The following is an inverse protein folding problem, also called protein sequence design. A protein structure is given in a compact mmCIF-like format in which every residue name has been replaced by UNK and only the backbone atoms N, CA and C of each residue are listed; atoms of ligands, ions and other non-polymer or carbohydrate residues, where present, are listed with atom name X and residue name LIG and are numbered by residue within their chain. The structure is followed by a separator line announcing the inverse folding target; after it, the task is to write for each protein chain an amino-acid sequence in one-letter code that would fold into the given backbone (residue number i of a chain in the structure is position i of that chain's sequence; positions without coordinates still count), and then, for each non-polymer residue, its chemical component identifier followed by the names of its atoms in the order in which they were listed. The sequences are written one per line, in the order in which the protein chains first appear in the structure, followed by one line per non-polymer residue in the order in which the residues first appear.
data_IF_457805341514
#
_entry.id   IF_457805341514
#
_cell.length_a   1.000
_cell.length_b   1.000
_cell.length_c   1.000
_cell.angle_alpha   90.00
_cell.angle_beta   90.00
_cell.angle_gamma   90.00
#
_symmetry.space_group_name_H-M   'P 1'
#
loop_
_entity.id
_entity.type
_entity.pdbx_description
1 polymer ?
#
# COMPACT_ATOMS: atom_id res chain seq x y z
N UNK A 1 27.51 -12.48 -21.11
CA UNK A 1 28.16 -12.08 -19.84
C UNK A 1 27.15 -10.35 -19.50
N UNK A 2 25.42 -10.35 -19.38
CA UNK A 2 25.56 -10.27 -18.01
C UNK A 2 25.34 -8.87 -17.71
N UNK A 3 24.25 -8.11 -17.47
CA UNK A 3 23.65 -7.00 -16.26
C UNK A 3 22.13 -7.38 -16.41
N UNK A 4 21.77 -8.10 -15.20
CA UNK A 4 20.79 -8.27 -14.41
C UNK A 4 21.06 -7.02 -13.14
N UNK A 5 20.41 -6.06 -13.16
CA UNK A 5 20.77 -4.51 -12.22
C UNK A 5 19.77 -4.92 -11.43
N UNK A 6 19.94 -5.10 -10.02
CA UNK A 6 19.00 -5.24 -8.77
C UNK A 6 18.00 -5.87 -8.57
N UNK A 7 17.89 -6.84 -7.55
CA UNK A 7 17.06 -7.54 -7.12
C UNK A 7 16.53 -6.65 -6.09
N UNK A 8 15.67 -5.74 -7.06
CA UNK A 8 14.74 -5.25 -5.51
C UNK A 8 14.75 -5.69 -4.28
N UNK A 9 15.31 -5.23 -3.13
CA UNK A 9 15.06 -5.74 -1.73
C UNK A 9 13.42 -5.16 -1.82
N UNK A 10 12.77 -6.19 -1.90
CA UNK A 10 11.16 -5.96 -1.78
C UNK A 10 11.03 -6.46 -0.02
N UNK A 11 10.94 -5.04 0.60
CA UNK A 11 10.56 -5.08 2.32
C UNK A 11 9.72 -5.35 2.80
N UNK A 12 8.49 -5.61 1.73
CA UNK A 12 6.91 -5.82 1.85
C UNK A 12 7.51 -7.07 2.65
N UNK A 13 6.47 -7.49 3.81
CA UNK A 13 6.66 -8.91 4.07
C UNK A 13 5.82 -10.11 3.45
N UNK A 14 5.96 -11.20 3.16
CA UNK A 14 5.88 -12.16 2.24
C UNK A 14 3.82 -12.17 2.71
N UNK A 15 3.58 -12.27 3.89
CA UNK A 15 2.19 -11.96 4.38
C UNK A 15 1.07 -10.88 3.52
N UNK A 16 2.43 -9.76 3.68
CA UNK A 16 1.78 -8.56 2.80
C UNK A 16 1.32 -8.69 1.50
N UNK A 17 2.45 -9.77 1.25
CA UNK A 17 2.41 -9.70 -0.84
C UNK A 17 1.25 -11.03 -1.54
N UNK A 18 0.95 -11.88 -0.18
CA UNK A 18 0.32 -12.52 -0.29
C UNK A 18 -1.25 -11.74 -0.12
N UNK A 19 -1.48 -11.25 0.80
CA UNK A 19 -2.72 -10.32 1.03
C UNK A 19 -3.17 -9.34 -0.25
N UNK A 20 -1.94 -8.66 -0.66
CA UNK A 20 -1.87 -7.99 -2.01
C UNK A 20 -2.42 -8.90 -3.45
N UNK A 21 -2.03 -9.97 -3.07
CA UNK A 21 -2.55 -10.97 -4.57
C UNK A 21 -3.90 -11.35 -4.15
N UNK A 22 -4.27 -11.99 -2.96
CA UNK A 22 -5.78 -12.06 -2.98
C UNK A 22 -6.17 -11.27 -3.14
N UNK A 23 -6.19 -9.92 -2.56
CA UNK A 23 -6.57 -8.84 -3.37
C UNK A 23 -7.35 -8.93 -4.66
N UNK A 24 -6.16 -8.77 -5.53
CA UNK A 24 -6.10 -8.32 -7.11
C UNK A 24 -6.75 -10.06 -7.76
N UNK A 25 -6.83 -10.58 -7.29
CA UNK A 25 -7.37 -11.88 -7.59
C UNK A 25 -8.90 -12.03 -7.57
N UNK A 26 -8.98 -12.17 -6.10
CA UNK A 26 -10.64 -11.22 -5.51
C UNK A 26 -11.64 -10.87 -6.57
N UNK A 27 -10.52 -9.22 -6.64
CA UNK A 27 -10.99 -7.95 -7.53
C UNK A 27 -11.48 -9.12 -9.42
N UNK A 28 -10.31 -9.35 -9.66
CA UNK A 28 -11.25 -10.71 -11.22
C UNK A 28 -12.39 -11.40 -10.61
N UNK A 29 -13.03 -11.60 -9.54
CA UNK A 29 -14.02 -12.67 -9.60
C UNK A 29 -15.63 -11.39 -8.73
N UNK A 30 -15.14 -10.03 -8.46
CA UNK A 30 -16.19 -9.26 -8.01
C UNK A 30 -16.27 -9.40 -6.48
N UNK A 31 -15.16 -10.02 -5.50
CA UNK A 31 -15.41 -9.93 -4.32
C UNK A 31 -14.23 -9.74 -3.64
N UNK A 32 -13.16 -8.53 -3.68
CA UNK A 32 -11.75 -8.21 -3.57
C UNK A 32 -12.01 -8.48 -1.44
N UNK A 33 -11.44 -9.49 -1.16
CA UNK A 33 -11.46 -9.42 0.65
C UNK A 33 -10.31 -8.22 1.11
N UNK A 34 -10.84 -7.51 2.00
CA UNK A 34 -9.68 -6.70 2.84
C UNK A 34 -8.85 -7.01 2.77
N UNK A 35 -7.67 -6.13 2.89
CA UNK A 35 -6.29 -6.22 2.99
C UNK A 35 -5.76 -5.47 4.49
N UNK A 36 -5.21 -6.22 5.26
CA UNK A 36 -5.20 -6.13 6.87
C UNK A 36 -4.12 -6.48 7.42
N UNK A 37 -3.05 -5.68 6.73
CA UNK A 37 -1.19 -5.97 7.28
C UNK A 37 -0.69 -5.57 7.91
N UNK A 38 0.80 -6.06 8.57
CA UNK A 38 1.73 -5.54 9.15
C UNK A 38 3.00 -4.91 8.34
N UNK A 39 3.23 -3.92 7.72
CA UNK A 39 4.16 -3.91 7.10
C UNK A 39 5.96 -3.76 7.71
N UNK A 40 5.73 -2.99 9.14
CA UNK A 40 6.47 -3.08 9.50
C UNK A 40 5.97 -2.83 11.10
N UNK A 41 7.18 -2.89 12.19
CA UNK A 41 6.88 -2.59 13.74
C UNK A 41 5.77 -0.93 13.73
N UNK A 42 6.36 -0.21 13.10
CA UNK A 42 5.28 1.31 13.26
C UNK A 42 4.41 1.49 11.78
N UNK A 43 4.40 0.42 10.68
CA UNK A 43 3.98 0.81 9.36
C UNK A 43 3.00 -0.46 9.25
N UNK A 44 1.35 0.45 9.12
CA UNK A 44 0.31 -0.51 8.94
C UNK A 44 -0.37 -0.52 7.46
N UNK A 45 -0.82 -1.21 6.57
CA UNK A 45 -1.21 -1.41 5.35
C UNK A 45 -3.02 -1.74 5.55
N UNK A 46 -3.77 -0.95 5.09
CA UNK A 46 -5.50 -1.59 5.02
C UNK A 46 -5.89 -1.24 3.78
N UNK A 47 -6.11 -2.03 3.07
CA UNK A 47 -7.21 -1.46 1.92
C UNK A 47 -8.42 -2.45 1.80
N UNK A 48 -9.20 -1.26 1.72
CA UNK A 48 -11.22 -1.49 1.81
C UNK A 48 -11.23 -1.42 0.58
N UNK A 49 -11.99 -2.07 -0.41
CA UNK A 49 -12.72 -1.58 -1.45
C UNK A 49 -14.06 -1.12 -1.36
N UNK A 50 -14.31 -0.30 -2.16
CA UNK A 50 -15.30 0.57 -1.80
C UNK A 50 -16.53 -0.21 -2.66
N UNK A 51 -17.57 -0.03 -2.50
CA UNK A 51 -18.83 -0.95 -2.99
C UNK A 51 -19.26 -0.39 -4.82
N UNK A 52 -18.55 0.57 -5.01
CA UNK A 52 -18.64 0.65 -6.50
C UNK A 52 -18.03 0.21 -7.70
N UNK A 53 -17.12 -1.89 -7.18
CA UNK A 53 -16.19 -1.89 -7.70
C UNK A 53 -15.41 -1.74 -8.53
N UNK A 54 -14.95 -0.22 -8.94
CA UNK A 54 -13.99 0.48 -9.20
C UNK A 54 -12.85 1.46 -9.03
N UNK A 55 -13.16 1.24 -7.32
CA UNK A 55 -12.46 2.00 -6.12
C UNK A 55 -12.16 1.00 -5.04
N UNK A 56 -10.91 1.23 -4.85
CA UNK A 56 -10.39 1.25 -3.41
C UNK A 56 -9.76 1.84 -2.33
N UNK A 57 -10.20 2.20 -0.60
CA UNK A 57 -9.48 2.96 -0.42
C UNK A 57 -8.02 2.47 0.44
N UNK A 58 -7.02 2.72 0.16
CA UNK A 58 -5.76 2.52 0.38
C UNK A 58 -5.51 3.28 1.55
N UNK A 59 -5.01 2.69 2.65
CA UNK A 59 -4.46 3.42 4.01
C UNK A 59 -3.16 3.21 4.46
N UNK A 60 -2.14 3.69 5.08
CA UNK A 60 -0.90 3.77 5.75
C UNK A 60 -1.51 4.10 6.80
N UNK A 61 -1.03 3.37 8.10
CA UNK A 61 -0.66 3.80 9.45
C UNK A 61 0.24 3.76 9.81
N UNK A 62 0.92 5.15 10.13
CA UNK A 62 2.50 5.04 10.97
C UNK A 62 2.33 5.95 12.49
N UNK A 63 3.37 4.91 12.67
CA UNK A 63 3.40 5.80 14.82
C UNK A 63 4.55 6.69 14.46
N UNK A 64 4.20 7.96 14.74
CA UNK A 64 5.72 8.76 14.33
C UNK A 64 5.24 9.83 15.08
N UNK A 65 6.40 11.34 15.42
CA UNK A 65 6.25 12.37 15.91
C UNK A 65 6.06 13.49 15.29
N UNK A 66 5.55 12.88 13.46
CA UNK A 66 6.18 13.78 12.72
C UNK A 66 4.98 13.29 11.72
N UNK A 67 3.80 14.16 10.87
CA UNK A 67 3.15 14.14 9.84
C UNK A 67 3.22 14.81 8.89
N UNK A 68 4.39 14.80 7.93
CA UNK A 68 4.60 15.39 6.58
C UNK A 68 3.03 15.26 5.81
N UNK A 69 3.42 16.34 4.72
CA UNK A 69 2.30 15.85 3.74
C UNK A 69 1.66 14.98 3.11
N UNK A 70 2.75 14.14 2.91
CA UNK A 70 2.35 12.54 2.12
C UNK A 70 3.30 11.57 2.91
N UNK A 71 3.37 10.51 2.67
CA UNK A 71 3.61 9.32 3.12
C UNK A 71 5.00 9.15 2.75
N UNK A 72 5.68 9.57 1.73
CA UNK A 72 7.06 9.38 0.78
C UNK A 72 8.08 10.76 1.33
N UNK A 73 7.29 11.78 1.80
CA UNK A 73 8.07 12.93 2.63
C UNK A 73 8.81 12.50 3.57
N UNK A 74 8.24 11.11 4.69
CA UNK A 74 8.96 10.99 5.46
C UNK A 74 9.91 10.30 5.75
N UNK A 75 10.35 9.76 4.58
CA UNK A 75 11.81 9.35 4.28
C UNK A 75 11.77 8.38 3.54
N UNK A 76 13.05 7.72 2.58
CA UNK A 76 13.93 6.93 1.52
C UNK A 76 13.34 5.70 2.38
N UNK A 77 13.50 5.22 3.45
CA UNK A 77 13.11 4.06 3.89
C UNK A 77 12.05 3.20 4.00
N UNK A 78 11.07 4.32 4.13
CA UNK A 78 9.75 4.32 3.99
C UNK A 78 8.99 3.92 2.62
N UNK A 79 9.85 4.44 1.68
CA UNK A 79 9.14 4.70 0.48
C UNK A 79 9.21 3.87 -0.31
N UNK A 80 10.41 2.78 -0.08
CA UNK A 80 10.37 1.46 -0.43
C UNK A 80 9.51 0.22 -0.02
N UNK A 81 8.84 0.05 0.81
CA UNK A 81 7.44 -0.35 1.60
C UNK A 81 6.48 0.24 0.48
N UNK A 82 6.09 1.64 0.00
CA UNK A 82 4.98 2.15 -0.36
C UNK A 82 5.35 1.39 -1.74
N UNK A 83 6.57 1.66 -2.18
CA UNK A 83 7.25 1.03 -3.43
C UNK A 83 6.65 -0.18 -3.81
N UNK A 84 6.88 -1.23 -2.83
CA UNK A 84 7.30 -2.70 -3.18
C UNK A 84 5.17 -2.78 -3.43
N UNK A 85 4.44 -2.22 -2.16
CA UNK A 85 3.32 -2.64 -2.03
C UNK A 85 2.24 -1.76 -3.60
N UNK A 86 2.80 -0.89 -3.78
CA UNK A 86 2.58 -0.16 -5.54
C UNK A 86 2.67 -0.89 -6.91
N UNK A 87 4.05 -1.25 -6.61
CA UNK A 87 4.65 -2.62 -7.46
C UNK A 87 3.86 -4.11 -7.68
N UNK A 88 3.29 -4.40 -6.34
CA UNK A 88 2.46 -5.31 -5.82
C UNK A 88 0.90 -5.38 -6.47
N UNK A 89 0.43 -4.15 -6.29
CA UNK A 89 -0.81 -3.44 -7.25
C UNK A 89 -0.83 -3.65 -8.59
N UNK A 90 0.04 -2.89 -8.99
CA UNK A 90 0.35 -2.58 -10.49
C UNK A 90 0.27 -3.98 -11.68
N UNK A 91 0.59 -4.99 -10.69
CA UNK A 91 0.91 -6.22 -11.43
C UNK A 91 -0.51 -7.09 -12.02
N UNK A 92 -1.36 -6.55 -10.56
CA UNK A 92 -2.84 -7.08 -10.92
C UNK A 92 -3.66 -5.67 -11.44
N UNK A 93 -2.88 -4.52 -12.36
CA UNK A 93 -3.56 -3.58 -13.02
C UNK A 93 -4.29 -2.90 -12.26
N UNK A 94 -4.31 -2.67 -10.95
CA UNK A 94 -4.64 -1.47 -9.83
C UNK A 94 -3.24 -0.37 -10.17
N UNK A 95 -4.30 0.62 -10.40
CA UNK A 95 -3.80 2.03 -10.13
C UNK A 95 -3.79 2.45 -8.63
N UNK A 96 -2.54 2.80 -8.09
CA UNK A 96 -2.24 3.09 -7.05
C UNK A 96 -1.99 5.02 -7.37
N UNK A 97 -2.52 5.74 -6.48
CA UNK A 97 -2.65 7.06 -6.11
C UNK A 97 -1.18 7.60 -6.78
N UNK A 98 -1.76 9.09 -6.81
CA UNK A 98 -0.01 9.76 -7.44
C UNK A 98 0.70 10.12 -5.92
N UNK A 99 0.14 10.36 -4.89
CA UNK A 99 0.23 10.61 -3.47
C UNK A 99 -0.77 9.77 -2.48
N UNK A 100 0.10 9.20 -1.39
CA UNK A 100 -0.57 8.96 0.02
C UNK A 100 -0.34 10.06 0.80
N UNK A 101 -1.53 10.95 1.20
CA UNK A 101 -1.93 12.36 1.50
C UNK A 101 -2.18 11.75 3.16
N UNK A 102 -1.67 13.00 4.19
CA UNK A 102 -1.83 12.71 5.27
C UNK A 102 -3.65 13.44 5.40
N UNK A 103 -4.39 12.62 5.92
CA UNK A 103 -5.42 12.42 6.71
C UNK A 103 -5.92 13.04 7.73
N UNK A 104 -5.55 12.02 9.30
CA UNK A 104 -5.55 12.66 10.37
C UNK A 104 -4.79 11.81 11.37
N UNK A 105 -4.40 11.82 12.69
CA UNK A 105 -4.08 11.17 13.39
C UNK A 105 -4.73 10.68 14.21
N UNK A 106 -4.87 9.17 14.55
CA UNK A 106 -5.78 8.59 15.33
C UNK A 106 -4.73 7.45 16.49
N UNK A 107 -5.42 7.60 17.81
CA UNK A 107 -3.75 6.98 18.61
C UNK A 107 -2.95 6.94 18.80
N UNK A 108 -2.04 8.10 18.27
CA UNK A 108 -0.77 8.72 17.78
C UNK A 108 -0.09 7.82 16.71
N UNK A 109 -1.58 7.43 15.87
CA UNK A 109 -0.95 6.88 14.41
C UNK A 109 -1.14 7.79 13.62
N UNK A 110 -0.14 8.50 12.69
CA UNK A 110 -0.67 8.96 11.31
C UNK A 110 -1.23 8.55 10.33
N UNK A 111 -2.52 9.00 9.79
CA UNK A 111 -3.24 8.08 8.61
C UNK A 111 -2.89 9.17 7.42
N UNK A 112 -2.28 8.46 6.19
CA UNK A 112 -1.93 8.49 4.88
C UNK A 112 -2.98 7.69 4.16
N UNK A 113 -3.66 8.60 3.04
CA UNK A 113 -4.87 7.74 2.10
C UNK A 113 -4.59 8.02 0.83
N UNK A 114 -5.00 7.10 -0.04
CA UNK A 114 -5.34 7.31 -1.10
C UNK A 114 -6.37 6.70 -1.95
N UNK A 115 -7.03 6.55 -3.25
CA UNK A 115 -7.99 5.74 -3.53
C UNK A 115 -7.22 5.09 -5.09
N UNK A 116 -7.34 4.10 -4.64
CA UNK A 116 -6.93 3.00 -5.56
C UNK A 116 -7.88 2.86 -7.14
N UNK A 117 -7.48 3.16 -8.04
CA UNK A 117 -8.29 2.50 -9.08
C UNK A 117 -8.29 1.52 -9.59
N UNK A 118 -9.35 0.36 -9.70
CA UNK A 118 -9.73 -0.98 -9.97
C UNK A 118 -9.63 -1.13 -11.57
N UNK A 119 -9.41 -2.11 -12.68
CA UNK A 119 -9.55 -1.75 -13.91
C UNK A 119 -11.40 -3.11 -14.26
#
# INVERSE_FOLDING_TARGET
MSAAPLSDVNHVPDEALAALDAFGEGHLRGDPPPVRERLRSDLRLRIDPTGDGRTARCRFETEHARAPPTLRDRGSFLATYVDGVDDGLRAWGIEPPEAYEYAETVDGWHRYVGTLRLP
#
